data_IF_387454180213
#
_entry.id   IF_387454180213
#
_cell.length_a   1.000
_cell.length_b   1.000
_cell.length_c   1.000
_cell.angle_alpha   90.00
_cell.angle_beta   90.00
_cell.angle_gamma   90.00
#
_symmetry.space_group_name_H-M   'P 1'
#
loop_
_entity.id
_entity.type
_entity.pdbx_description
1 polymer ?
#
# COMPACT_ATOMS: atom_id res chain seq x y z
N UNK A 1 3.25 -15.36 13.72
CA UNK A 1 3.62 -16.85 12.64
C UNK A 1 4.08 -15.78 11.76
N UNK A 2 3.31 -15.91 10.83
CA UNK A 2 3.62 -15.53 9.41
C UNK A 2 4.67 -14.70 9.47
N UNK A 3 4.63 -13.17 9.97
CA UNK A 3 5.63 -12.00 9.92
C UNK A 3 6.96 -12.11 10.45
N UNK A 4 6.99 -13.86 11.13
CA UNK A 4 8.16 -14.02 11.71
C UNK A 4 8.90 -14.90 10.61
N UNK A 5 8.19 -15.69 10.26
CA UNK A 5 8.79 -16.65 8.79
C UNK A 5 8.92 -15.71 7.41
N UNK A 6 8.29 -14.48 7.64
CA UNK A 6 8.90 -13.62 6.75
C UNK A 6 10.00 -13.46 7.21
N UNK A 7 10.08 -12.21 8.36
CA UNK A 7 11.42 -12.28 8.68
C UNK A 7 12.50 -13.03 8.32
N UNK A 8 12.12 -14.44 8.59
CA UNK A 8 13.43 -14.90 8.36
C UNK A 8 14.04 -15.38 7.32
N UNK A 9 12.56 -15.45 6.04
CA UNK A 9 12.94 -15.60 4.56
C UNK A 9 13.71 -14.37 3.94
N UNK A 10 13.40 -12.73 4.75
CA UNK A 10 14.56 -11.41 4.09
C UNK A 10 15.63 -11.97 4.50
N UNK A 11 15.68 -11.99 5.89
CA UNK A 11 17.22 -12.51 6.39
C UNK A 11 18.34 -13.40 5.61
N UNK A 12 17.04 -14.42 5.17
CA UNK A 12 17.93 -15.38 4.01
C UNK A 12 17.97 -14.60 2.97
N UNK A 13 17.84 -14.46 1.69
CA UNK A 13 17.53 -13.10 0.74
C UNK A 13 18.40 -12.23 0.62
N UNK A 14 18.48 -11.63 1.87
CA UNK A 14 19.88 -10.50 2.16
C UNK A 14 21.16 -11.33 2.49
N UNK A 15 21.37 -12.40 3.43
CA UNK A 15 22.38 -13.38 3.73
C UNK A 15 22.90 -13.37 2.05
N UNK A 16 22.14 -14.36 0.84
CA UNK A 16 22.65 -14.55 -0.63
C UNK A 16 22.72 -13.31 -0.92
N UNK A 17 22.58 -11.83 -0.22
CA UNK A 17 22.77 -10.93 -1.77
C UNK A 17 21.76 -10.69 -2.63
N UNK A 18 20.57 -11.00 -2.32
CA UNK A 18 19.75 -10.50 -3.53
C UNK A 18 18.40 -9.42 -3.04
N UNK A 19 18.78 -8.94 -1.75
CA UNK A 19 17.64 -7.81 -1.00
C UNK A 19 19.18 -7.06 -0.70
N UNK A 20 19.30 -5.68 -0.83
CA UNK A 20 20.28 -4.26 -0.53
C UNK A 20 19.34 -4.61 1.36
N UNK A 21 20.31 -4.19 2.61
CA UNK A 21 20.03 -3.97 3.37
C UNK A 21 20.34 -2.36 3.48
N UNK A 22 18.82 -1.92 3.26
CA UNK A 22 18.40 -0.48 4.10
C UNK A 22 18.42 -0.44 5.24
N UNK A 23 18.45 1.31 6.05
CA UNK A 23 17.90 1.52 7.12
C UNK A 23 16.76 2.36 7.40
N UNK A 24 16.19 2.32 7.58
CA UNK A 24 14.81 3.63 8.34
C UNK A 24 14.79 3.70 9.69
N UNK A 25 14.53 5.17 9.56
CA UNK A 25 14.59 5.75 11.40
C UNK A 25 13.23 4.62 12.06
N UNK A 26 14.11 4.13 13.29
CA UNK A 26 13.76 2.94 14.03
C UNK A 26 12.18 3.41 14.44
N UNK A 27 12.12 4.82 14.61
CA UNK A 27 10.63 5.46 15.24
C UNK A 27 9.60 5.25 13.71
N UNK A 28 10.24 5.67 12.66
CA UNK A 28 9.01 5.92 11.64
C UNK A 28 8.61 4.39 11.25
N UNK A 29 9.74 3.10 11.80
CA UNK A 29 9.40 2.03 11.34
C UNK A 29 8.51 1.36 12.61
N UNK A 30 8.43 1.59 13.58
CA UNK A 30 7.69 1.05 14.91
C UNK A 30 6.19 2.05 14.65
N UNK A 31 6.04 3.28 13.95
CA UNK A 31 5.09 4.19 14.21
C UNK A 31 3.96 3.19 12.91
N UNK A 32 4.89 2.98 12.20
CA UNK A 32 4.26 1.48 10.52
C UNK A 32 3.41 0.77 11.46
N UNK A 33 4.64 -0.32 11.98
CA UNK A 33 4.45 -1.71 12.64
C UNK A 33 2.87 -1.50 13.87
N UNK A 34 3.16 -0.73 14.13
CA UNK A 34 1.60 -0.45 15.62
C UNK A 34 0.51 -0.70 14.55
N UNK A 35 0.76 0.47 13.34
CA UNK A 35 -0.59 0.78 12.39
C UNK A 35 -1.00 -0.39 11.83
N UNK A 36 0.33 -1.08 11.06
CA UNK A 36 -0.12 -1.96 10.28
C UNK A 36 -0.44 -3.44 10.92
N UNK A 37 -0.14 -3.53 12.67
CA UNK A 37 -0.61 -4.98 12.95
C UNK A 37 -2.38 -4.50 13.56
N UNK A 38 -2.29 -2.99 13.99
CA UNK A 38 -3.75 -2.58 14.57
C UNK A 38 -4.93 -3.07 13.21
N UNK A 39 -4.26 -3.06 12.03
CA UNK A 39 -4.89 -2.86 10.57
C UNK A 39 -5.00 -4.48 10.34
N UNK A 40 -3.87 -5.10 10.51
CA UNK A 40 -4.59 -6.89 10.50
C UNK A 40 -5.26 -7.41 11.54
N UNK A 41 -5.30 -7.27 12.96
CA UNK A 41 -6.02 -7.64 13.94
C UNK A 41 -7.57 -7.58 13.39
N UNK A 42 -7.91 -6.05 13.11
CA UNK A 42 -9.31 -5.29 12.89
C UNK A 42 -9.85 -5.95 12.00
N UNK A 43 -9.17 -6.43 10.55
CA UNK A 43 -9.23 -7.26 9.96
C UNK A 43 -9.82 -8.29 10.04
N UNK A 44 -9.08 -9.20 10.27
CA UNK A 44 -9.27 -10.71 11.25
C UNK A 44 -10.31 -10.65 12.32
N UNK A 45 -10.47 -9.80 12.86
CA UNK A 45 -11.63 -10.02 13.94
C UNK A 45 -13.07 -9.48 12.58
N UNK A 46 -12.73 -8.63 12.35
CA UNK A 46 -14.24 -8.07 11.15
C UNK A 46 -14.26 -9.79 10.30
N UNK A 47 -13.56 -10.85 10.05
CA UNK A 47 -14.14 -11.49 9.43
C UNK A 47 -14.34 -12.58 10.03
N UNK A 48 -14.08 -12.81 11.22
CA UNK A 48 -14.52 -13.72 12.31
C UNK A 48 -16.30 -13.44 13.08
N UNK A 49 -16.57 -12.01 13.29
CA UNK A 49 -17.37 -11.43 13.86
C UNK A 49 -18.52 -11.13 12.71
N UNK A 50 -18.14 -11.10 11.24
CA UNK A 50 -19.11 -10.59 10.12
C UNK A 50 -19.01 -11.66 9.32
N UNK A 51 -20.13 -11.39 8.55
CA UNK A 51 -20.66 -12.38 6.94
C UNK A 51 -19.29 -11.72 6.41
N UNK A 52 -19.03 -13.12 5.66
CA UNK A 52 -17.51 -12.85 4.12
C UNK A 52 -17.80 -11.66 3.49
N UNK A 53 -19.02 -11.88 2.91
CA UNK A 53 -19.58 -10.61 1.96
C UNK A 53 -19.22 -9.52 2.48
N UNK A 54 -19.79 -9.15 3.64
CA UNK A 54 -19.82 -7.58 4.74
C UNK A 54 -18.32 -7.24 4.78
N UNK A 55 -17.28 -8.03 5.04
CA UNK A 55 -16.41 -7.94 5.47
C UNK A 55 -15.61 -7.46 3.85
N UNK A 56 -16.16 -8.42 2.78
CA UNK A 56 -15.53 -7.77 1.18
C UNK A 56 -15.75 -6.86 0.92
N UNK A 57 -16.85 -6.01 1.42
CA UNK A 57 -17.20 -4.56 0.45
C UNK A 57 -16.85 -3.65 1.64
N UNK A 58 -16.78 -3.83 2.97
CA UNK A 58 -16.64 -3.18 4.16
C UNK A 58 -15.10 -2.28 3.42
N UNK A 59 -14.18 -3.52 2.90
CA UNK A 59 -12.96 -3.30 2.20
C UNK A 59 -12.71 -2.30 1.66
N UNK A 60 -13.73 -2.06 0.43
CA UNK A 60 -14.07 -1.29 -0.89
C UNK A 60 -13.90 0.30 -0.29
N UNK A 61 -14.42 0.56 1.16
CA UNK A 61 -13.72 2.17 1.28
C UNK A 61 -12.88 2.12 2.11
N UNK A 62 -11.59 1.37 1.93
CA UNK A 62 -10.11 1.98 2.22
C UNK A 62 -10.33 2.64 1.48
N UNK A 63 -10.23 2.58 0.06
CA UNK A 63 -9.77 3.59 -0.89
C UNK A 63 -10.31 5.06 -0.93
N UNK A 64 -11.99 5.18 -1.14
CA UNK A 64 -12.45 6.50 -0.37
C UNK A 64 -11.81 7.14 0.94
N UNK A 65 -11.62 6.50 1.84
CA UNK A 65 -11.36 6.69 3.29
C UNK A 65 -9.39 7.77 2.84
N UNK A 66 -8.93 6.98 1.96
CA UNK A 66 -7.63 7.24 1.81
C UNK A 66 -7.73 8.62 0.96
N UNK A 67 -8.34 8.39 -0.37
CA UNK A 67 -8.44 9.42 -0.96
C UNK A 67 -8.68 10.83 -0.25
N UNK A 68 -9.80 10.69 0.86
CA UNK A 68 -10.53 11.88 1.37
C UNK A 68 -9.11 12.45 2.60
N UNK A 69 -8.84 11.59 3.36
CA UNK A 69 -7.03 11.46 3.85
C UNK A 69 -6.03 12.40 2.98
N UNK A 70 -6.00 12.06 1.64
CA UNK A 70 -5.05 12.99 0.93
C UNK A 70 -5.51 14.40 -0.08
N UNK A 71 -7.15 13.91 0.24
CA UNK A 71 -7.51 15.39 -0.46
C UNK A 71 -7.17 16.28 1.17
N UNK A 72 -7.71 15.95 2.13
CA UNK A 72 -7.77 16.84 3.64
C UNK A 72 -6.33 17.22 3.87
N UNK A 73 -5.26 16.29 4.27
CA UNK A 73 -4.31 16.48 4.67
C UNK A 73 -2.89 16.91 3.65
N UNK A 74 -3.18 15.80 3.11
CA UNK A 74 -2.10 16.23 1.62
C UNK A 74 -2.19 17.14 0.41
N UNK A 75 -3.68 17.70 0.43
CA UNK A 75 -4.13 19.09 -0.39
C UNK A 75 -4.28 18.37 -1.67
N UNK A 76 -4.49 16.60 -1.75
CA UNK A 76 -4.39 16.46 -3.51
C UNK A 76 -5.81 16.65 -3.98
N UNK A 77 -5.36 17.19 -5.45
CA UNK A 77 -6.98 17.64 -5.83
C UNK A 77 -7.20 16.09 -6.87
N UNK A 78 -8.49 15.72 -6.61
CA UNK A 78 -9.60 14.73 -7.51
C UNK A 78 -10.44 15.17 -8.59
N UNK A 79 -10.06 14.85 -9.75
CA UNK A 79 -10.98 14.81 -11.11
C UNK A 79 -12.46 15.02 -10.13
N UNK A 80 -12.96 15.44 -10.84
CA UNK A 80 -14.95 15.02 -10.86
C UNK A 80 -15.39 13.85 -10.90
N UNK A 81 -14.33 13.39 -12.14
CA UNK A 81 -15.00 11.70 -12.63
C UNK A 81 -14.53 10.87 -11.00
N UNK A 82 -13.16 10.83 -10.74
CA UNK A 82 -12.82 10.30 -9.69
C UNK A 82 -13.79 10.39 -8.17
N UNK A 83 -14.46 11.43 -8.12
CA UNK A 83 -15.14 12.31 -7.08
C UNK A 83 -16.65 11.22 -6.74
N UNK A 84 -16.78 11.23 -8.38
CA UNK A 84 -18.07 10.27 -8.56
C UNK A 84 -18.22 8.54 -8.35
N UNK A 85 -16.98 8.02 -9.14
CA UNK A 85 -16.85 6.62 -8.77
C UNK A 85 -16.39 6.58 -6.90
N UNK A 86 -15.82 7.23 -6.55
CA UNK A 86 -16.01 7.22 -4.66
C UNK A 86 -17.12 6.96 -4.36
N UNK A 87 -18.27 8.38 -4.33
CA UNK A 87 -19.61 8.14 -4.77
C UNK A 87 -20.29 7.04 -4.57
N UNK A 88 -20.16 6.39 -5.86
CA UNK A 88 -21.27 5.08 -5.89
C UNK A 88 -20.67 3.64 -5.26
N UNK A 89 -18.94 3.92 -5.53
CA UNK A 89 -18.66 2.79 -4.84
C UNK A 89 -19.14 3.10 -2.74
N UNK A 90 -19.74 4.44 -2.22
CA UNK A 90 -19.89 4.21 -1.11
C UNK A 90 -21.39 3.96 -0.76
N UNK A 91 -22.09 4.19 -1.95
CA UNK A 91 -23.38 3.82 -2.12
C UNK A 91 -23.76 2.71 -2.05
N UNK A 92 -22.64 1.74 -2.87
CA UNK A 92 -22.49 0.40 -3.10
C UNK A 92 -22.82 -0.48 -1.39
N UNK A 93 -21.21 0.06 -0.89
CA UNK A 93 -21.31 -0.23 0.45
C UNK A 93 -22.56 -0.21 1.40
N UNK A 94 -22.94 0.92 1.29
CA UNK A 94 -24.32 1.20 2.46
C UNK A 94 -25.75 0.50 2.15
N UNK A 95 -25.63 -0.09 0.95
CA UNK A 95 -26.81 -0.93 0.50
C UNK A 95 -26.66 -2.59 1.44
N UNK A 96 -25.22 -2.67 0.50
CA UNK A 96 -24.97 -4.24 2.02
C UNK A 96 -24.90 -3.67 3.09
N UNK A 97 -24.41 -2.84 3.64
CA UNK A 97 -24.54 -3.15 5.00
C UNK A 97 -25.58 -2.51 5.96
N UNK A 98 -26.57 -1.94 5.03
CA UNK A 98 -27.79 -1.95 5.38
C UNK A 98 -28.27 -3.07 5.67
N UNK A 99 -28.35 -3.99 4.67
CA UNK A 99 -29.24 -5.71 4.35
C UNK A 99 -28.51 -6.44 5.39
N UNK A 100 -27.19 -6.12 5.64
CA UNK A 100 -26.46 -7.40 6.36
C UNK A 100 -26.68 -6.53 7.99
N UNK A 101 -26.69 -5.40 8.59
CA UNK A 101 -27.42 -4.90 9.70
C UNK A 101 -28.71 -5.58 9.80
N UNK A 102 -29.36 -5.58 8.81
CA UNK A 102 -31.10 -6.33 8.59
C UNK A 102 -30.87 -7.53 9.11
N UNK A 103 -30.28 -8.17 8.29
CA UNK A 103 -30.38 -10.10 8.43
C UNK A 103 -29.41 -10.72 9.44
N UNK A 104 -28.15 -10.11 10.28
CA UNK A 104 -27.43 -10.67 11.79
C UNK A 104 -26.16 -9.79 12.13
N UNK A 105 -26.28 -8.92 11.67
CA UNK A 105 -24.89 -8.22 12.24
C UNK A 105 -25.19 -7.40 13.49
N UNK A 106 -24.01 -7.75 14.59
CA UNK A 106 -24.02 -6.65 15.49
C UNK A 106 -23.23 -5.26 15.29
N UNK A 107 -24.11 -3.88 15.64
CA UNK A 107 -23.45 -3.11 15.55
C UNK A 107 -21.49 -2.89 16.16
N UNK A 108 -21.21 -3.63 17.26
CA UNK A 108 -20.06 -4.28 17.30
C UNK A 108 -19.34 -4.12 16.13
N UNK A 109 -19.80 -5.09 15.21
CA UNK A 109 -18.79 -5.43 14.04
C UNK A 109 -18.82 -4.94 13.34
N UNK A 110 -19.89 -3.82 13.02
CA UNK A 110 -19.82 -2.71 11.93
C UNK A 110 -18.72 -1.78 12.47
N UNK A 111 -18.48 -1.38 13.91
CA UNK A 111 -17.75 -0.94 14.66
C UNK A 111 -16.03 -1.16 14.06
N UNK A 112 -15.93 -1.91 14.42
CA UNK A 112 -15.37 -3.44 14.03
C UNK A 112 -14.24 -2.85 12.65
N UNK A 113 -15.25 -3.50 11.63
CA UNK A 113 -14.91 -3.56 10.70
C UNK A 113 -14.54 -1.37 9.66
N UNK A 114 -15.27 -0.78 10.36
CA UNK A 114 -14.75 0.49 10.33
C UNK A 114 -13.57 1.17 10.72
N UNK A 115 -12.60 0.14 12.43
CA UNK A 115 -11.55 0.44 12.63
C UNK A 115 -10.40 0.27 11.74
N UNK A 116 -11.27 -1.49 11.06
CA UNK A 116 -10.28 -2.03 10.27
C UNK A 116 -9.90 -1.42 8.74
N UNK A 117 -11.41 -0.55 8.10
CA UNK A 117 -10.85 0.38 7.26
C UNK A 117 -10.05 1.65 7.48
N UNK A 118 -10.16 2.23 8.75
CA UNK A 118 -9.50 3.31 9.08
C UNK A 118 -8.07 3.12 9.22
N UNK A 119 -8.13 2.24 9.97
CA UNK A 119 -5.95 1.49 10.33
C UNK A 119 -5.73 1.47 9.14
N UNK A 120 -6.19 -0.07 8.14
CA UNK A 120 -6.07 0.01 6.76
C UNK A 120 -5.49 1.11 5.88
N UNK A 121 -6.47 2.08 5.78
CA UNK A 121 -5.74 3.00 5.08
C UNK A 121 -4.72 4.05 5.69
N UNK A 122 -4.96 4.21 6.60
CA UNK A 122 -3.78 4.64 7.59
C UNK A 122 -2.50 3.76 6.93
N UNK A 123 -2.25 2.69 7.21
CA UNK A 123 -1.15 2.08 6.94
C UNK A 123 -1.21 1.78 5.20
N UNK A 124 -1.73 2.21 4.25
CA UNK A 124 -1.64 2.23 2.78
C UNK A 124 -1.06 3.55 2.70
N UNK A 125 -1.50 4.98 3.24
CA UNK A 125 -0.68 5.93 3.55
C UNK A 125 0.69 6.05 3.97
N UNK A 126 0.89 5.38 5.01
CA UNK A 126 2.44 5.22 5.63
C UNK A 126 3.15 4.44 4.82
N UNK A 127 2.74 3.32 4.39
CA UNK A 127 3.49 2.64 3.37
C UNK A 127 4.09 3.26 2.05
N UNK A 128 3.36 4.39 1.31
CA UNK A 128 3.21 5.46 0.49
C UNK A 128 4.44 6.31 0.86
N UNK A 129 4.29 7.01 1.74
CA UNK A 129 5.16 8.19 2.88
C UNK A 129 6.45 7.36 2.65
N UNK A 130 6.86 6.32 3.32
CA UNK A 130 8.02 5.72 3.86
C UNK A 130 8.71 5.84 2.57
N UNK A 131 7.71 4.94 1.48
CA UNK A 131 8.38 4.61 0.29
C UNK A 131 8.61 5.92 -0.88
N UNK A 132 8.28 6.85 -0.58
CA UNK A 132 8.52 8.36 -1.40
C UNK A 132 9.55 9.01 -0.61
N UNK A 133 9.38 9.06 0.86
CA UNK A 133 10.39 9.64 1.61
C UNK A 133 12.10 9.47 1.87
N UNK A 134 11.90 7.84 1.64
CA UNK A 134 13.20 7.20 1.80
C UNK A 134 13.41 6.17 0.05
N UNK A 135 12.73 7.17 -0.90
CA UNK A 135 13.27 6.69 -2.20
C UNK A 135 13.14 4.68 -2.13
N UNK A 136 12.25 4.03 -1.03
CA UNK A 136 12.92 2.91 -0.84
C UNK A 136 11.64 1.96 -1.82
N UNK A 137 12.11 0.90 -2.71
CA UNK A 137 11.70 0.09 -2.76
C UNK A 137 10.45 -0.96 -2.06
N UNK A 138 9.57 -1.49 -2.81
CA UNK A 138 8.22 -2.39 -1.81
C UNK A 138 9.43 -3.78 -0.94
N UNK A 139 10.37 -4.43 -1.48
CA UNK A 139 10.81 -5.03 -0.75
C UNK A 139 12.16 -4.89 -0.17
N UNK A 140 12.51 -3.68 -0.02
CA UNK A 140 13.32 -2.72 0.90
C UNK A 140 12.47 -2.28 2.40
N UNK A 141 11.22 -2.23 2.11
CA UNK A 141 10.17 -1.25 2.98
C UNK A 141 9.62 -2.21 3.88
N UNK A 142 9.46 -3.92 2.87
CA UNK A 142 9.03 -4.70 3.50
C UNK A 142 10.19 -5.19 4.36
N UNK A 143 11.01 -5.48 4.37
CA UNK A 143 12.53 -6.30 5.14
C UNK A 143 12.93 -5.31 6.15
N UNK A 144 12.53 -4.02 6.38
CA UNK A 144 12.40 -3.07 7.21
C UNK A 144 11.98 -3.36 8.45
N UNK A 145 10.89 -3.74 7.68
CA UNK A 145 9.04 -3.39 8.31
C UNK A 145 8.84 -4.49 9.03
N UNK A 146 9.11 -5.73 8.31
CA UNK A 146 8.37 -7.57 8.50
C UNK A 146 8.87 -7.25 10.35
N UNK A 147 10.36 -7.04 10.77
CA UNK A 147 11.06 -7.58 11.79
C UNK A 147 10.63 -6.72 13.04
N UNK A 148 10.03 -5.88 12.78
CA UNK A 148 9.35 -4.52 13.93
C UNK A 148 7.64 -5.31 13.60
N UNK A 149 7.03 -5.34 12.90
CA UNK A 149 5.59 -6.59 12.96
C UNK A 149 5.42 -7.40 13.55
N UNK A 150 6.89 -8.37 13.58
CA UNK A 150 6.67 -9.84 13.57
C UNK A 150 6.78 -9.93 15.26
N UNK A 151 7.94 -8.56 15.98
CA UNK A 151 7.57 -8.13 17.01
C UNK A 151 6.38 -7.81 17.81
N UNK A 152 6.36 -6.56 17.42
CA UNK A 152 4.85 -6.01 17.82
C UNK A 152 3.88 -7.27 18.05
N UNK A 153 3.48 -7.91 16.68
CA UNK A 153 2.14 -9.08 17.15
C UNK A 153 2.77 -10.40 18.08
N UNK A 154 4.31 -10.77 18.24
CA UNK A 154 4.45 -11.44 19.37
C UNK A 154 3.64 -11.19 20.18
N UNK A 155 3.87 -9.77 20.78
CA UNK A 155 4.26 -9.45 22.24
C UNK A 155 2.93 -9.32 22.55
N UNK A 156 2.29 -8.58 21.51
CA UNK A 156 0.38 -8.13 21.30
C UNK A 156 -0.41 -9.10 21.23
N UNK A 157 -0.01 -10.01 20.65
CA UNK A 157 -0.94 -10.83 19.69
C UNK A 157 -1.45 -12.02 20.52
N UNK A 158 -0.90 -12.53 21.56
CA UNK A 158 -1.06 -13.40 22.66
C UNK A 158 -2.45 -12.98 23.54
N UNK A 159 -2.45 -11.75 23.92
CA UNK A 159 -2.87 -11.10 24.87
C UNK A 159 -4.38 -11.19 24.10
N UNK A 160 -4.66 -10.29 22.90
CA UNK A 160 -5.46 -10.34 21.98
C UNK A 160 -6.56 -11.90 21.89
N UNK A 161 -5.38 -12.91 21.26
CA UNK A 161 -5.81 -14.19 21.13
C UNK A 161 -6.64 -14.35 22.31
N UNK A 162 -5.78 -13.93 23.49
CA UNK A 162 -6.69 -14.38 25.49
C UNK A 162 -8.23 -13.92 25.55
N UNK A 163 -8.11 -12.48 24.73
CA UNK A 163 -9.98 -11.60 24.98
C UNK A 163 -10.31 -12.42 24.21
N UNK A 164 -10.32 -12.72 22.93
CA UNK A 164 -11.11 -12.88 21.73
C UNK A 164 -11.87 -14.65 22.04
N UNK A 165 -10.75 -15.53 22.20
CA UNK A 165 -10.86 -16.83 22.30
C UNK A 165 -10.84 -17.26 23.90
N UNK A 166 -11.03 -15.91 24.41
CA UNK A 166 -11.32 -16.65 26.19
C UNK A 166 -10.24 -18.01 26.43
N UNK A 167 -9.23 -18.17 26.55
CA UNK A 167 -8.32 -19.10 26.54
C UNK A 167 -6.75 -18.57 26.21
N UNK A 168 -5.64 -18.85 26.97
CA UNK A 168 -4.39 -18.83 26.21
C UNK A 168 -4.15 -19.41 25.52
N UNK A 169 -3.46 -19.21 24.32
CA UNK A 169 -2.82 -19.49 23.42
C UNK A 169 -2.04 -20.63 23.21
N UNK A 170 -1.19 -21.12 24.21
CA UNK A 170 -0.39 -22.02 25.36
C UNK A 170 -0.67 -23.08 25.72
N UNK A 171 -2.21 -22.98 25.43
CA UNK A 171 -2.93 -24.39 26.15
C UNK A 171 -3.22 -25.06 24.77
N UNK A 172 -3.27 -24.55 23.20
CA UNK A 172 -3.09 -25.32 22.48
C UNK A 172 -2.59 -26.48 21.84
N UNK A 173 -3.68 -27.77 21.82
CA UNK A 173 -2.66 -28.73 21.64
C UNK A 173 -2.48 -28.80 20.29
N UNK A 174 -0.83 -28.82 19.89
CA UNK A 174 -0.32 -28.72 18.42
C UNK A 174 -0.65 -30.18 17.92
N UNK A 175 -1.26 -30.63 16.80
CA UNK A 175 -1.58 -31.78 16.69
C UNK A 175 -0.53 -31.42 15.39
N UNK A 176 -0.14 -33.15 14.77
CA UNK A 176 0.41 -33.02 13.48
C UNK A 176 0.21 -32.13 12.27
N UNK A 177 -1.39 -32.33 11.98
CA UNK A 177 -2.20 -32.13 11.07
C UNK A 177 -2.08 -30.59 11.11
N UNK A 178 -2.40 -29.92 12.34
CA UNK A 178 -2.18 -28.55 12.59
C UNK A 178 -1.25 -27.84 12.36
N UNK A 179 -0.08 -28.61 12.71
CA UNK A 179 1.16 -27.79 12.41
C UNK A 179 1.71 -27.70 11.22
N UNK A 180 1.14 -29.09 10.01
CA UNK A 180 1.25 -28.85 8.40
C UNK A 180 0.70 -27.98 8.02
N UNK A 181 -0.25 -27.41 8.24
CA UNK A 181 -1.23 -26.65 7.95
C UNK A 181 -0.81 -25.00 8.32
N UNK A 182 -0.41 -24.90 9.73
CA UNK A 182 0.42 -23.75 10.18
C UNK A 182 1.71 -23.51 9.05
N UNK A 183 2.45 -24.59 9.13
CA UNK A 183 3.57 -24.39 8.30
C UNK A 183 3.28 -24.15 6.53
N UNK A 184 2.47 -24.64 6.46
CA UNK A 184 1.86 -24.64 5.02
C UNK A 184 1.50 -23.13 4.84
N UNK A 185 0.50 -22.59 5.57
CA UNK A 185 -0.12 -20.96 5.99
C UNK A 185 1.26 -20.14 5.85
N UNK A 186 2.35 -20.48 6.51
CA UNK A 186 3.37 -19.36 6.74
C UNK A 186 4.39 -19.19 5.65
N UNK A 187 4.20 -20.35 4.75
CA UNK A 187 5.08 -20.49 3.38
C UNK A 187 3.96 -19.88 2.11
N UNK A 188 3.05 -19.72 2.32
CA UNK A 188 1.58 -19.18 1.62
C UNK A 188 1.67 -17.74 1.95
N UNK A 189 2.15 -17.24 3.32
CA UNK A 189 1.81 -15.83 3.68
C UNK A 189 3.27 -15.18 3.23
N UNK A 190 4.30 -15.89 3.36
CA UNK A 190 6.04 -15.01 2.42
C UNK A 190 5.25 -15.15 0.89
N UNK A 191 5.02 -15.82 0.58
CA UNK A 191 4.81 -15.69 -1.34
C UNK A 191 3.70 -14.57 -1.44
N UNK A 192 2.58 -14.56 -1.03
CA UNK A 192 1.49 -13.27 -0.41
C UNK A 192 2.10 -12.19 -0.11
N UNK A 193 3.05 -12.09 0.85
CA UNK A 193 3.65 -10.69 1.09
C UNK A 193 4.49 -10.08 -0.38
N UNK A 194 5.52 -11.47 -0.40
CA UNK A 194 6.29 -11.10 -1.61
C UNK A 194 5.57 -10.61 -3.24
N UNK A 195 4.44 -11.22 -3.29
CA UNK A 195 3.35 -10.76 -4.50
C UNK A 195 2.81 -9.45 -4.20
N UNK A 196 2.40 -9.42 -3.00
CA UNK A 196 1.75 -7.63 -2.70
C UNK A 196 2.67 -6.69 -3.24
N UNK A 197 3.82 -6.94 -2.43
CA UNK A 197 4.92 -5.97 -3.15
C UNK A 197 5.34 -5.79 -4.25
N UNK A 198 5.55 -7.00 -4.82
CA UNK A 198 5.79 -7.05 -6.35
C UNK A 198 4.71 -6.20 -6.90
N UNK A 199 3.67 -6.75 -6.63
CA UNK A 199 2.38 -5.90 -7.19
C UNK A 199 2.31 -4.36 -7.06
N UNK A 200 2.16 -3.79 -5.96
CA UNK A 200 2.97 -2.55 -5.66
C UNK A 200 3.74 -1.97 -6.33
N UNK A 201 4.92 -2.79 -6.82
CA UNK A 201 6.18 -2.16 -7.30
C UNK A 201 6.17 -2.09 -8.90
N UNK A 202 5.55 -3.12 -9.37
CA UNK A 202 5.93 -3.39 -10.73
C UNK A 202 4.57 -3.37 -11.55
N UNK A 203 3.51 -3.32 -11.42
CA UNK A 203 1.90 -2.92 -11.43
C UNK A 203 1.85 -1.87 -11.90
N UNK A 204 1.14 -1.25 -13.07
CA UNK A 204 0.16 0.07 -13.23
C UNK A 204 -0.71 -0.32 -12.28
N UNK A 205 -1.40 1.40 -12.06
CA UNK A 205 -2.68 1.10 -11.38
C UNK A 205 -3.71 0.43 -11.71
N UNK A 206 -3.60 0.65 -12.91
CA UNK A 206 -5.03 -0.37 -13.56
C UNK A 206 -4.56 -2.08 -13.32
N UNK A 207 -3.57 -2.44 -13.46
CA UNK A 207 -2.62 -3.93 -13.33
C UNK A 207 -3.53 -4.14 -11.51
N UNK A 208 -3.06 -2.94 -10.90
CA UNK A 208 -3.47 -3.27 -9.49
C UNK A 208 -4.61 -3.06 -8.98
N UNK A 209 -5.65 -2.30 -9.61
CA UNK A 209 -7.08 -2.64 -9.52
C UNK A 209 -7.94 -3.45 -10.19
N UNK A 210 -7.56 -3.62 -11.30
CA UNK A 210 -8.22 -5.41 -11.90
C UNK A 210 -7.43 -6.41 -10.70
N UNK A 211 -6.45 -6.37 -10.46
CA UNK A 211 -6.09 -7.71 -9.60
C UNK A 211 -6.75 -7.50 -7.88
N UNK A 212 -6.98 -6.47 -7.55
CA UNK A 212 -7.68 -6.30 -6.10
C UNK A 212 -9.43 -6.75 -6.30
N UNK A 213 -9.85 -6.54 -7.99
CA UNK A 213 -11.39 -6.65 -8.18
C UNK A 213 -11.36 -7.80 -8.41
N UNK A 214 -10.83 -8.67 -8.72
CA UNK A 214 -10.53 -9.82 -9.11
C UNK A 214 -10.39 -11.21 -7.88
N UNK A 215 -9.38 -10.52 -7.32
CA UNK A 215 -9.20 -11.24 -5.57
C UNK A 215 -10.67 -11.22 -4.75
N UNK A 216 -11.29 -9.36 -4.74
CA UNK A 216 -13.18 -9.63 -3.97
C UNK A 216 -13.80 -10.35 -4.99
N UNK A 217 -14.22 -10.46 -6.05
CA UNK A 217 -15.27 -11.13 -6.70
C UNK A 217 -14.58 -12.95 -6.53
N UNK A 218 -13.64 -13.19 -6.50
CA UNK A 218 -13.34 -14.66 -5.95
C UNK A 218 -14.06 -14.90 -4.86
N UNK A 219 -13.65 -14.50 -3.59
CA UNK A 219 -13.44 -14.52 -2.49
C UNK A 219 -15.37 -14.02 -2.24
N UNK A 220 -15.88 -13.08 -2.80
CA UNK A 220 -17.45 -13.37 -2.94
C UNK A 220 -18.21 -14.55 -3.41
N UNK A 221 -17.72 -14.98 -4.41
CA UNK A 221 -18.51 -15.80 -5.07
C UNK A 221 -18.18 -16.98 -4.10
N UNK A 222 -16.76 -17.10 -3.69
CA UNK A 222 -16.87 -18.58 -2.74
C UNK A 222 -17.52 -18.46 -1.65
N UNK A 223 -17.56 -16.73 -0.74
CA UNK A 223 -18.48 -16.83 0.17
C UNK A 223 -19.76 -17.54 -0.05
N UNK A 224 -20.06 -17.13 -0.45
CA UNK A 224 -21.54 -17.84 -1.30
C UNK A 224 -21.69 -19.33 -1.52
N UNK A 225 -20.84 -19.82 -2.15
CA UNK A 225 -20.55 -20.95 -2.54
C UNK A 225 -20.32 -22.33 -1.40
N UNK A 226 -19.55 -21.72 -0.35
CA UNK A 226 -18.62 -22.52 0.19
C UNK A 226 -19.29 -22.24 2.00
N UNK A 227 -19.88 -20.73 2.41
CA UNK A 227 -20.23 -20.53 3.82
C UNK A 227 -21.65 -20.47 4.11
N UNK A 228 -22.76 -20.58 2.30
CA UNK A 228 -23.79 -20.56 2.68
C UNK A 228 -24.21 -19.19 2.69
N UNK A 229 -23.48 -17.84 2.37
CA UNK A 229 -23.98 -16.48 2.97
C UNK A 229 -25.58 -16.07 2.09
N UNK A 230 -26.01 -15.55 2.90
CA UNK A 230 -27.95 -15.45 2.24
C UNK A 230 -27.72 -14.19 1.33
N UNK A 231 -27.71 -14.83 -0.14
CA UNK A 231 -27.62 -13.43 -0.71
C UNK A 231 -29.01 -13.50 -1.25
N UNK A 232 -29.31 -11.54 -0.16
CA UNK A 232 -30.44 -10.95 -0.77
C UNK A 232 -30.83 -10.42 -1.88
N UNK A 233 -31.32 -9.88 -3.32
CA UNK A 233 -31.01 -9.55 -4.34
C UNK A 233 -30.68 -7.83 -3.81
N UNK A 234 -31.24 -7.05 -2.92
CA UNK A 234 -30.47 -5.71 -2.48
C UNK A 234 -28.82 -6.16 -2.04
N UNK A 235 -28.89 -6.87 -1.56
CA UNK A 235 -27.71 -7.38 -0.78
C UNK A 235 -26.36 -7.55 -2.66
N UNK A 236 -27.20 -8.25 -3.62
CA UNK A 236 -26.45 -8.60 -4.97
C UNK A 236 -26.60 -7.12 -5.93
N UNK A 237 -27.25 -6.43 -5.54
CA UNK A 237 -26.79 -4.74 -6.57
C UNK A 237 -26.07 -4.14 -5.43
N UNK A 238 -26.19 -4.00 -4.36
CA UNK A 238 -24.97 -3.11 -3.61
C UNK A 238 -23.96 -3.53 -4.43
N UNK A 239 -23.18 -5.43 -4.23
CA UNK A 239 -22.75 -5.63 -4.16
C UNK A 239 -21.78 -5.38 -5.44
N UNK A 240 -22.30 -5.72 -6.79
CA UNK A 240 -22.42 -5.15 -8.02
C UNK A 240 -22.27 -4.02 -8.11
N UNK A 241 -22.68 -2.52 -7.71
CA UNK A 241 -22.61 -1.45 -7.75
C UNK A 241 -21.37 -1.19 -6.96
N UNK A 242 -20.86 -1.70 -6.23
CA UNK A 242 -19.56 -0.96 -5.40
C UNK A 242 -18.49 -1.80 -6.16
N UNK A 243 -18.67 -3.16 -6.93
CA UNK A 243 -17.16 -3.57 -7.65
C UNK A 243 -17.57 -2.59 -8.68
N UNK A 244 -18.27 -2.03 -9.35
CA UNK A 244 -18.77 -1.38 -10.80
C UNK A 244 -18.11 -0.31 -10.31
N UNK A 245 -18.20 0.25 -9.05
CA UNK A 245 -17.99 2.02 -8.92
C UNK A 245 -16.56 1.46 -8.41
N UNK A 246 -16.01 0.66 -7.89
CA UNK A 246 -14.25 0.38 -8.13
C UNK A 246 -13.25 0.00 -9.54
N UNK A 247 -13.96 -0.12 -10.53
CA UNK A 247 -13.32 -0.83 -12.04
C UNK A 247 -13.13 0.83 -12.37
N UNK A 248 -14.71 1.28 -12.23
CA UNK A 248 -14.38 3.11 -13.11
C UNK A 248 -13.32 3.71 -12.29
N UNK A 249 -13.64 3.58 -10.58
CA UNK A 249 -12.62 4.58 -10.20
C UNK A 249 -10.80 3.72 -10.47
N UNK A 250 -10.69 3.06 -10.91
CA UNK A 250 -9.83 2.33 -11.22
C UNK A 250 -9.30 3.07 -13.09
N UNK A 251 -9.75 3.20 -13.78
CA UNK A 251 -10.26 3.73 -14.98
C UNK A 251 -10.05 5.39 -14.79
N UNK A 252 -10.98 5.67 -13.99
CA UNK A 252 -10.91 7.54 -13.94
C UNK A 252 -9.36 7.97 -13.33
N UNK A 253 -9.09 7.48 -12.39
CA UNK A 253 -7.93 7.42 -11.60
C UNK A 253 -6.46 6.91 -12.17
N UNK A 254 -6.56 6.35 -13.52
CA UNK A 254 -5.39 6.31 -14.29
C UNK A 254 -5.37 7.06 -15.63
N UNK A 255 -6.57 7.66 -15.85
CA UNK A 255 -6.73 8.80 -17.08
C UNK A 255 -6.17 10.02 -16.13
N UNK A 256 -6.31 10.35 -14.59
CA UNK A 256 -6.54 11.67 -14.09
C UNK A 256 -4.88 11.86 -14.71
N UNK A 257 -4.60 13.56 -14.59
CA UNK A 257 -3.28 13.55 -14.55
C UNK A 257 -2.18 13.22 -13.51
N UNK A 258 -1.57 12.97 -13.36
CA UNK A 258 -0.61 12.74 -12.23
C UNK A 258 -0.40 13.72 -11.57
N UNK A 259 -1.01 13.95 -10.09
CA UNK A 259 -0.36 15.62 -9.39
C UNK A 259 0.67 15.69 -9.31
N UNK A 260 1.32 17.00 -9.93
CA UNK A 260 2.53 17.31 -9.36
C UNK A 260 2.90 17.73 -7.76
N UNK A 261 3.40 16.21 -7.55
CA UNK A 261 3.81 16.44 -5.96
C UNK A 261 4.62 17.17 -6.15
N UNK A 262 4.64 18.46 -5.07
CA UNK A 262 5.35 19.41 -4.71
C UNK A 262 6.96 19.13 -4.17
N UNK A 263 7.89 19.50 -5.13
CA UNK A 263 8.84 18.57 -5.26
C UNK A 263 9.26 19.14 -4.13
N UNK A 264 10.15 17.89 -3.36
CA UNK A 264 10.51 17.71 -1.89
C UNK A 264 11.70 19.25 -2.18
N UNK A 265 11.65 19.94 -1.80
CA UNK A 265 13.02 21.31 -1.60
C UNK A 265 14.16 20.12 -1.57
N UNK A 266 14.69 20.24 -3.01
CA UNK A 266 15.75 20.31 -3.23
C UNK A 266 16.93 21.17 -2.67
N UNK A 267 17.96 20.61 -1.65
CA UNK A 267 18.72 21.22 -0.63
C UNK A 267 19.35 22.69 -1.72
N UNK A 268 19.01 23.73 -1.71
CA UNK A 268 20.17 24.92 -2.61
C UNK A 268 21.39 24.59 -2.05
N UNK A 269 22.11 24.39 -3.55
CA UNK A 269 23.50 24.56 -3.58
C UNK A 269 23.76 25.65 -2.37
N UNK A 270 24.85 24.95 -0.85
CA UNK A 270 25.89 26.44 -0.45
C UNK A 270 26.84 26.93 -1.09
N UNK A 271 26.19 27.58 -1.65
CA UNK A 271 27.15 28.67 -2.28
C UNK A 271 28.36 29.31 -0.80
N UNK A 272 29.21 28.29 -0.61
CA UNK A 272 30.00 29.02 0.38
C UNK A 272 31.18 29.75 -0.64
N UNK A 273 31.34 31.29 -0.43
CA UNK A 273 32.01 31.95 -1.11
C UNK A 273 32.99 31.90 -0.05
N UNK A 274 34.36 32.37 -0.49
CA UNK A 274 35.53 33.09 0.42
C UNK A 274 36.69 31.73 1.00
N UNK A 275 37.85 31.97 0.75
CA UNK A 275 38.67 32.56 0.03
C UNK A 275 39.91 31.37 0.06
N UNK A 276 40.41 31.40 -1.04
CA UNK A 276 41.80 31.46 -1.60
C UNK A 276 42.50 30.83 -3.06
N UNK A 277 43.03 32.12 -3.30
CA UNK A 277 44.38 32.41 -3.78
C UNK A 277 45.21 30.94 -4.65
N UNK A 278 44.96 31.24 -5.86
CA UNK A 278 46.01 30.19 -6.80
C UNK A 278 46.34 29.64 -7.84
N UNK A 279 46.17 29.80 -9.05
CA UNK A 279 46.62 29.63 -10.26
C UNK A 279 45.95 28.84 -11.56
N UNK A 280 46.06 29.12 -12.98
CA UNK A 280 46.28 28.35 -14.20
C UNK A 280 44.82 28.21 -14.65
N UNK A 281 44.46 28.28 -15.50
CA UNK A 281 43.73 27.86 -16.74
C UNK A 281 42.32 27.44 -17.26
N UNK A 282 41.92 28.47 -18.17
CA UNK A 282 40.30 28.61 -18.42
C UNK A 282 40.14 27.15 -19.44
N UNK A 283 39.37 26.25 -18.68
CA UNK A 283 38.39 24.97 -19.16
C UNK A 283 37.03 25.36 -19.17
N UNK A 284 36.57 26.24 -21.13
CA UNK A 284 35.07 26.73 -21.34
C UNK A 284 34.52 25.56 -21.05
N UNK A 285 33.35 25.37 -20.57
CA UNK A 285 32.12 24.15 -20.47
C UNK A 285 31.68 24.23 -21.87
N UNK A 286 31.29 23.55 -22.67
CA UNK A 286 30.91 24.03 -23.97
C UNK A 286 29.20 23.27 -24.13
N UNK A 287 28.40 24.07 -24.05
CA UNK A 287 27.09 24.18 -24.51
C UNK A 287 26.80 23.34 -25.88
N UNK A 288 25.80 22.34 -25.70
CA UNK A 288 25.74 21.25 -26.38
C UNK A 288 23.97 21.88 -26.91
N UNK A 289 23.63 22.28 -28.04
CA UNK A 289 22.40 22.45 -28.66
C UNK A 289 22.60 20.79 -29.61
N UNK A 290 21.19 20.40 -29.34
CA UNK A 290 20.66 19.30 -30.41
C UNK A 290 19.58 19.96 -31.20
N UNK A 291 19.65 19.46 -32.47
CA UNK A 291 19.29 19.83 -33.71
C UNK A 291 18.74 18.18 -33.82
N UNK A 292 17.17 18.30 -34.28
CA UNK A 292 17.02 16.78 -34.66
C UNK A 292 17.59 16.09 -36.51
N UNK A 293 18.72 15.57 -36.37
CA UNK A 293 18.89 14.79 -37.18
C UNK A 293 20.13 13.91 -36.95
N UNK A 294 20.27 12.97 -36.65
CA UNK A 294 21.30 12.02 -35.76
C UNK A 294 22.99 12.19 -36.46
N UNK A 295 23.34 12.98 -37.27
CA UNK A 295 24.82 13.44 -37.55
C UNK A 295 25.47 14.32 -36.60
N UNK A 296 26.75 13.53 -35.86
CA UNK A 296 27.55 14.49 -35.04
C UNK A 296 28.35 15.20 -36.32
N UNK A 297 28.51 16.57 -36.49
CA UNK A 297 29.51 16.96 -37.41
C UNK A 297 30.32 17.70 -36.61
N UNK A 298 31.75 17.67 -36.44
CA UNK A 298 32.93 18.41 -35.83
C UNK A 298 33.42 19.56 -36.67
N UNK A 299 33.10 20.95 -36.72
CA UNK A 299 34.05 21.76 -37.61
C UNK A 299 34.64 23.28 -36.67
N UNK A 300 35.69 23.58 -37.09
CA UNK A 300 36.24 24.72 -36.29
C UNK A 300 35.42 26.20 -36.13
N UNK A 301 36.05 26.77 -35.36
CA UNK A 301 35.06 28.25 -34.88
C UNK A 301 36.35 28.75 -35.41
N UNK A 302 35.80 29.75 -36.54
CA UNK A 302 36.26 30.74 -36.89
C UNK A 302 35.70 32.36 -35.57
N UNK A 303 37.29 32.31 -35.58
CA UNK A 303 37.06 33.84 -34.60
C UNK A 303 37.06 35.08 -35.31
N UNK A 304 35.98 35.85 -34.85
CA UNK A 304 35.62 37.32 -35.08
C UNK A 304 36.18 38.47 -34.31
N UNK A 305 37.00 38.74 -34.59
CA UNK A 305 37.62 39.87 -33.55
C UNK A 305 37.33 41.50 -34.44
N UNK A 306 37.31 42.76 -33.83
CA UNK A 306 36.84 43.63 -34.54
C UNK A 306 35.55 44.21 -33.47
N UNK A 307 35.69 46.09 -33.03
CA UNK A 307 36.68 46.54 -33.03
C UNK A 307 36.27 47.80 -31.95
N UNK A 308 37.00 47.76 -31.04
CA UNK A 308 36.56 49.32 -29.88
C UNK A 308 36.64 50.89 -30.85
N UNK A 309 35.45 51.54 -30.55
CA UNK A 309 35.18 53.08 -30.91
C UNK A 309 34.09 53.51 -29.85
#
# INVERSE_FOLDING_TARGET
>A
MHFLFCTFSVWVTQGLGLVKRTSIPKRDVLLFALVADISILALNLSLMINTVSFYQIAKLLIIPFVCFVEWFYMGRTFTREVATTILVVIIGVAIVTVEDLRLKISVTGACIAGVSVVSSGLQQIFVRSLQQKHGLSSHELLSNTAPAQAWTLLVVGPFVDKVVSGGWVFHYTLTHGALVWLIGSCILAVLVNITQFMCLGRFSAVSFQVLGHSKTVMVLLGGWLFLGDELSPRKLLGMTLAVAGMVWYGKASAAAPVPASKRAVSPAPLGLGGDAEGAGGPLLGRARSVSGDGRITVGPVAGKMRDVV
#
